data_IF_298875844373
#
_entry.id   IF_298875844373
#
_cell.length_a   1.000
_cell.length_b   1.000
_cell.length_c   1.000
_cell.angle_alpha   90.00
_cell.angle_beta   90.00
_cell.angle_gamma   90.00
#
_symmetry.space_group_name_H-M   'P 1'
#
loop_
_entity.id
_entity.type
_entity.pdbx_description
1 polymer ?
#
# COMPACT_ATOMS: atom_id res chain seq x y z
N UNK A 1 -30.16 -1.89 -32.16
CA UNK A 1 -29.06 -2.04 -31.40
C UNK A 1 -29.91 -3.18 -30.64
N UNK A 2 -29.03 -4.20 -30.36
CA UNK A 2 -29.41 -5.62 -29.55
C UNK A 2 -27.70 -5.55 -28.27
N UNK A 3 -28.80 -4.96 -27.25
CA UNK A 3 -28.03 -4.83 -25.87
C UNK A 3 -27.47 -6.11 -25.80
N UNK A 4 -26.01 -6.15 -26.03
CA UNK A 4 -25.44 -7.14 -25.17
C UNK A 4 -25.74 -7.41 -23.45
N UNK A 5 -26.09 -7.79 -23.26
CA UNK A 5 -26.43 -8.72 -21.39
C UNK A 5 -25.15 -9.04 -21.42
N UNK A 6 -24.62 -8.78 -20.06
CA UNK A 6 -23.47 -9.81 -19.71
C UNK A 6 -23.57 -9.69 -18.15
N UNK A 7 -22.99 -10.22 -17.05
CA UNK A 7 -22.74 -10.14 -16.04
C UNK A 7 -21.53 -9.63 -15.74
N UNK A 8 -21.37 -8.93 -14.89
CA UNK A 8 -19.95 -8.35 -14.80
C UNK A 8 -18.10 -9.56 -14.85
N UNK A 9 -18.96 -10.78 -13.92
CA UNK A 9 -18.00 -11.49 -13.55
C UNK A 9 -17.31 -12.62 -14.75
N UNK A 10 -18.41 -12.49 -16.17
CA UNK A 10 -18.43 -13.24 -17.51
C UNK A 10 -17.69 -12.13 -18.02
N UNK A 11 -17.78 -10.77 -17.90
CA UNK A 11 -17.26 -9.78 -18.80
C UNK A 11 -15.19 -9.90 -18.31
N UNK A 12 -15.28 -10.33 -16.78
CA UNK A 12 -14.13 -10.54 -16.02
C UNK A 12 -13.19 -11.52 -16.29
N UNK A 13 -14.09 -12.66 -16.58
CA UNK A 13 -13.29 -13.66 -16.74
C UNK A 13 -12.80 -13.86 -18.38
N UNK A 14 -13.32 -13.38 -19.30
CA UNK A 14 -13.32 -13.26 -20.50
C UNK A 14 -12.13 -12.22 -20.66
N UNK A 15 -11.84 -10.93 -20.20
CA UNK A 15 -10.76 -9.80 -20.41
C UNK A 15 -10.13 -10.25 -19.61
N UNK A 16 -9.58 -11.17 -18.43
CA UNK A 16 -8.78 -11.94 -17.95
C UNK A 16 -7.66 -12.98 -18.84
N UNK A 17 -8.73 -13.53 -19.61
CA UNK A 17 -8.52 -15.10 -19.96
C UNK A 17 -8.39 -15.30 -21.32
N UNK A 18 -8.84 -14.14 -22.51
CA UNK A 18 -9.03 -14.17 -23.75
C UNK A 18 -7.95 -12.76 -24.25
N UNK A 19 -6.99 -12.82 -25.03
CA UNK A 19 -6.82 -12.02 -25.48
C UNK A 19 -7.62 -11.18 -26.80
N UNK A 20 -7.47 -10.34 -27.14
CA UNK A 20 -8.62 -9.71 -28.31
C UNK A 20 -8.77 -10.40 -29.66
N UNK A 21 -7.41 -10.86 -30.22
CA UNK A 21 -7.48 -11.90 -31.01
C UNK A 21 -8.27 -13.31 -31.57
N UNK A 22 -8.76 -13.66 -30.16
CA UNK A 22 -9.28 -14.48 -29.61
C UNK A 22 -11.05 -14.71 -29.50
N UNK A 23 -11.32 -13.32 -29.24
CA UNK A 23 -12.72 -12.54 -29.28
C UNK A 23 -13.22 -12.38 -30.42
N UNK A 24 -12.29 -12.33 -31.40
CA UNK A 24 -12.60 -11.95 -33.07
C UNK A 24 -12.54 -12.72 -34.16
N UNK A 25 -11.78 -13.79 -33.40
CA UNK A 25 -11.36 -14.90 -34.38
C UNK A 25 -12.77 -16.01 -34.57
N UNK A 26 -13.38 -15.91 -35.53
CA UNK A 26 -14.21 -17.34 -36.03
C UNK A 26 -14.55 -18.43 -36.14
N UNK A 27 -14.52 -18.91 -34.86
CA UNK A 27 -14.59 -21.08 -34.99
C UNK A 27 -15.82 -21.01 -35.42
N UNK A 28 -15.54 -22.39 -36.35
CA UNK A 28 -17.10 -23.25 -37.04
C UNK A 28 -17.43 -23.39 -35.87
N UNK A 29 -19.30 -23.13 -35.72
CA UNK A 29 -19.77 -23.84 -34.90
C UNK A 29 -20.40 -22.57 -33.84
N UNK A 30 -20.74 -21.56 -33.87
CA UNK A 30 -21.35 -20.92 -33.17
C UNK A 30 -21.20 -20.04 -31.47
N UNK A 31 -20.87 -18.66 -31.86
CA UNK A 31 -21.32 -17.79 -31.09
C UNK A 31 -20.85 -16.25 -31.45
N UNK A 32 -21.92 -15.72 -31.61
CA UNK A 32 -21.61 -14.37 -32.12
C UNK A 32 -21.42 -13.11 -31.22
N UNK A 33 -20.93 -12.70 -30.36
CA UNK A 33 -20.69 -12.02 -29.14
C UNK A 33 -20.15 -10.68 -29.11
N UNK A 34 -19.51 -10.25 -30.06
CA UNK A 34 -19.19 -8.90 -30.16
C UNK A 34 -19.38 -8.04 -32.03
N UNK A 35 -19.57 -8.42 -32.30
CA UNK A 35 -19.08 -7.94 -34.09
C UNK A 35 -20.45 -6.65 -34.29
N UNK A 36 -21.22 -6.17 -33.16
CA UNK A 36 -22.55 -4.79 -33.30
C UNK A 36 -21.52 -4.01 -31.89
N UNK A 37 -20.90 -3.66 -31.00
CA UNK A 37 -20.09 -2.67 -30.17
C UNK A 37 -20.05 -1.37 -30.97
N UNK A 38 -20.33 -0.54 -29.74
CA UNK A 38 -20.06 1.26 -30.80
C UNK A 38 -18.66 1.26 -29.76
N UNK A 39 -17.92 2.47 -30.93
CA UNK A 39 -16.39 2.39 -30.35
C UNK A 39 -15.71 2.31 -29.37
N UNK A 40 -16.65 3.18 -28.38
CA UNK A 40 -16.18 3.63 -27.16
C UNK A 40 -16.57 1.93 -25.71
N UNK A 41 -17.06 1.02 -26.58
CA UNK A 41 -17.26 -0.17 -26.20
C UNK A 41 -15.88 -1.05 -26.27
N UNK A 42 -15.24 -1.07 -27.21
CA UNK A 42 -13.89 -1.53 -27.99
C UNK A 42 -12.77 -1.28 -27.45
N UNK A 43 -12.91 0.61 -27.06
CA UNK A 43 -11.74 1.41 -26.58
C UNK A 43 -11.80 1.19 -24.65
N UNK A 44 -12.61 0.73 -24.17
CA UNK A 44 -13.36 0.42 -23.05
C UNK A 44 -12.23 -0.79 -23.04
N UNK A 45 -12.73 -1.81 -23.68
CA UNK A 45 -12.05 -3.27 -23.09
C UNK A 45 -10.77 -3.50 -23.60
N UNK A 46 -10.37 -2.22 -24.96
CA UNK A 46 -8.44 -1.86 -24.92
C UNK A 46 -8.01 -1.44 -24.10
N UNK A 47 -8.58 -0.50 -23.29
CA UNK A 47 -7.80 0.13 -22.26
C UNK A 47 -7.45 -1.14 -21.28
N UNK A 48 -8.83 -1.57 -20.96
CA UNK A 48 -8.87 -2.61 -19.45
C UNK A 48 -7.41 -4.00 -19.96
N UNK A 49 -7.62 -4.20 -20.89
CA UNK A 49 -6.28 -5.22 -21.33
C UNK A 49 -4.73 -4.59 -21.14
N UNK A 50 -5.08 -3.14 -21.26
CA UNK A 50 -3.28 -2.43 -21.11
C UNK A 50 -3.15 -2.47 -19.08
N UNK A 51 -4.12 -2.16 -18.88
CA UNK A 51 -3.79 -2.04 -16.95
C UNK A 51 -4.47 -3.70 -16.37
N UNK A 52 -4.71 -4.38 -17.08
CA UNK A 52 -5.36 -5.76 -16.32
C UNK A 52 -3.88 -6.45 -15.41
N UNK A 53 -2.71 -6.23 -15.15
CA UNK A 53 -1.93 -6.55 -14.37
C UNK A 53 -1.75 -5.83 -13.57
N UNK A 54 -2.29 -4.17 -13.26
CA UNK A 54 -2.63 -3.73 -11.78
C UNK A 54 -3.57 -4.34 -11.16
N UNK A 55 -2.91 -4.42 -9.62
CA UNK A 55 -3.41 -4.87 -8.67
C UNK A 55 -4.83 -3.46 -8.09
N UNK A 56 -4.41 -2.54 -8.20
CA UNK A 56 -4.77 -1.09 -7.98
C UNK A 56 -6.08 -1.20 -8.49
N UNK A 57 -5.81 -1.68 -10.01
CA UNK A 57 -7.45 -1.73 -11.43
C UNK A 57 -8.26 -2.97 -10.69
N UNK A 58 -7.54 -3.82 -10.31
CA UNK A 58 -8.39 -4.99 -10.13
C UNK A 58 -9.05 -5.15 -8.66
N UNK A 59 -8.36 -4.58 -7.82
CA UNK A 59 -9.44 -4.33 -6.41
C UNK A 59 -10.48 -3.18 -6.81
N UNK A 60 -10.06 -2.06 -7.33
CA UNK A 60 -11.25 -1.10 -8.13
C UNK A 60 -12.20 -1.66 -9.00
N UNK A 61 -12.06 -2.55 -10.04
CA UNK A 61 -13.12 -3.65 -10.63
C UNK A 61 -13.71 -4.14 -9.09
N UNK A 62 -13.23 -4.84 -8.88
CA UNK A 62 -13.96 -6.12 -7.93
C UNK A 62 -15.07 -5.09 -7.03
N UNK A 63 -14.62 -4.04 -6.57
CA UNK A 63 -15.49 -3.14 -5.52
C UNK A 63 -16.43 -2.38 -6.41
N UNK A 64 -15.90 -1.82 -7.35
CA UNK A 64 -17.56 -1.56 -8.10
C UNK A 64 -18.15 -2.65 -9.25
N UNK A 65 -17.82 -3.32 -9.23
CA UNK A 65 -18.06 -4.71 -10.13
C UNK A 65 -19.19 -5.69 -8.85
N UNK A 66 -18.94 -5.61 -7.99
CA UNK A 66 -19.70 -6.54 -6.68
C UNK A 66 -21.39 -5.60 -6.46
N UNK A 67 -21.57 -4.62 -6.68
CA UNK A 67 -22.88 -4.02 -6.61
C UNK A 67 -23.96 -4.67 -7.93
N UNK A 68 -22.70 -5.23 -9.16
CA UNK A 68 -23.48 -5.59 -10.06
C UNK A 68 -23.64 -7.48 -10.19
N UNK A 69 -22.96 -8.13 -9.06
CA UNK A 69 -22.80 -9.36 -9.39
C UNK A 69 -23.52 -10.74 -9.46
N UNK A 70 -25.37 -10.25 -9.25
CA UNK A 70 -26.14 -10.68 -9.34
C UNK A 70 -27.16 -9.98 -10.65
N UNK A 71 -26.92 -8.85 -11.02
CA UNK A 71 -27.79 -8.58 -12.03
C UNK A 71 -26.93 -8.24 -13.55
N UNK A 72 -27.74 -9.05 -14.26
CA UNK A 72 -27.48 -9.14 -15.86
C UNK A 72 -27.42 -7.69 -16.21
N UNK A 73 -25.91 -6.99 -16.27
CA UNK A 73 -26.16 -5.42 -16.93
C UNK A 73 -25.93 -5.16 -18.45
N UNK A 74 -26.14 -4.22 -18.49
CA UNK A 74 -26.05 -3.59 -20.20
C UNK A 74 -24.31 -3.45 -19.82
N UNK A 75 -23.53 -3.14 -21.10
CA UNK A 75 -22.44 -2.52 -21.61
C UNK A 75 -22.43 -1.23 -21.56
N UNK A 76 -23.80 -0.62 -21.48
CA UNK A 76 -23.78 0.68 -21.07
C UNK A 76 -23.58 1.02 -19.42
N UNK A 77 -24.23 0.30 -18.85
CA UNK A 77 -24.24 0.27 -16.92
C UNK A 77 -22.47 -0.07 -16.67
N UNK A 78 -22.46 -1.41 -17.38
CA UNK A 78 -20.78 -1.50 -17.15
C UNK A 78 -19.33 -0.32 -17.90
N UNK A 79 -20.08 0.59 -18.55
CA UNK A 79 -19.04 2.00 -18.95
C UNK A 79 -19.75 2.43 -17.88
N UNK A 80 -20.56 3.17 -17.73
CA UNK A 80 -21.12 4.35 -16.97
C UNK A 80 -20.96 4.59 -15.64
N UNK A 81 -21.11 3.19 -15.04
CA UNK A 81 -21.23 3.23 -13.85
C UNK A 81 -20.39 2.04 -12.83
N UNK A 82 -19.40 1.55 -13.85
CA UNK A 82 -17.90 0.91 -13.23
C UNK A 82 -16.48 1.51 -13.81
N UNK A 83 -16.56 0.86 -15.54
CA UNK A 83 -15.28 1.38 -16.40
C UNK A 83 -15.09 3.46 -15.74
N UNK A 84 -15.99 4.14 -16.15
CA UNK A 84 -16.03 5.93 -15.75
C UNK A 84 -15.30 6.14 -14.74
N UNK A 85 -15.95 5.34 -13.45
CA UNK A 85 -15.73 5.60 -12.03
C UNK A 85 -14.29 4.97 -11.69
N UNK A 86 -13.92 3.93 -12.05
CA UNK A 86 -12.64 3.18 -11.93
C UNK A 86 -11.39 4.42 -12.81
N UNK A 87 -11.89 4.71 -13.89
CA UNK A 87 -10.81 5.83 -14.81
C UNK A 87 -10.56 6.94 -13.76
N UNK A 88 -11.62 7.61 -13.28
CA UNK A 88 -11.89 8.82 -12.22
C UNK A 88 -10.94 8.90 -11.11
N UNK A 89 -11.39 7.18 -10.51
CA UNK A 89 -10.75 6.71 -9.14
C UNK A 89 -9.21 6.46 -9.22
N UNK A 90 -8.87 5.60 -10.41
CA UNK A 90 -7.31 5.73 -11.17
C UNK A 90 -6.34 7.08 -11.02
N UNK A 91 -6.84 7.86 -12.20
CA UNK A 91 -6.44 9.02 -12.31
C UNK A 91 -6.02 9.24 -10.92
N UNK A 92 -7.19 10.04 -10.35
CA UNK A 92 -7.30 10.61 -8.69
C UNK A 92 -5.93 10.07 -8.10
N UNK A 93 -6.13 8.77 -7.95
CA UNK A 93 -5.01 8.29 -7.68
C UNK A 93 -3.49 8.33 -7.30
N UNK A 94 -3.08 8.37 -8.57
CA UNK A 94 -2.30 8.27 -9.94
C UNK A 94 -1.72 9.59 -9.40
N UNK A 95 -2.22 10.76 -9.83
CA UNK A 95 -1.83 12.29 -9.39
C UNK A 95 -1.71 12.59 -8.01
N UNK A 96 -2.78 11.76 -7.32
CA UNK A 96 -2.46 12.21 -5.33
C UNK A 96 -0.83 11.95 -5.21
N UNK A 97 -0.63 10.46 -5.79
CA UNK A 97 0.85 9.91 -5.43
C UNK A 97 1.87 10.72 -6.05
N UNK A 98 1.94 10.88 -7.38
CA UNK A 98 3.02 11.58 -8.27
C UNK A 98 2.94 12.71 -7.83
N UNK A 99 2.13 13.78 -7.64
CA UNK A 99 2.49 14.99 -6.88
C UNK A 99 2.34 15.10 -5.25
N UNK A 100 2.53 13.89 -4.82
CA UNK A 100 2.69 13.51 -3.40
C UNK A 100 1.85 14.25 -2.33
N UNK A 101 1.23 14.60 -2.86
CA UNK A 101 -0.26 14.79 -1.81
C UNK A 101 -0.79 13.77 -1.33
N UNK A 102 -0.57 12.45 -1.15
CA UNK A 102 -1.60 11.22 -1.12
C UNK A 102 -1.03 11.10 0.34
N UNK A 103 -1.82 10.91 1.30
CA UNK A 103 -1.21 10.36 2.35
C UNK A 103 -0.71 8.93 2.69
N UNK A 104 0.09 9.28 3.77
CA UNK A 104 0.69 8.25 4.03
C UNK A 104 0.06 6.65 4.60
N UNK A 105 -1.02 6.97 5.23
CA UNK A 105 -1.99 5.69 5.79
C UNK A 105 -2.11 5.29 4.40
N UNK A 106 -2.88 6.07 3.04
CA UNK A 106 -3.33 5.85 2.02
C UNK A 106 -2.57 4.84 1.18
N UNK A 107 -1.16 4.91 1.29
CA UNK A 107 0.12 4.70 0.97
C UNK A 107 0.12 2.99 1.58
N UNK A 108 0.41 3.02 2.50
CA UNK A 108 0.52 1.72 3.51
C UNK A 108 -0.44 0.85 2.41
N UNK A 109 -2.12 1.14 2.57
CA UNK A 109 -3.37 0.58 1.76
C UNK A 109 -2.35 -0.17 1.03
N UNK A 110 -2.34 0.23 -0.08
CA UNK A 110 -1.57 0.05 -1.57
C UNK A 110 -0.12 -0.34 -1.42
N UNK A 111 0.54 -0.52 -0.16
CA UNK A 111 1.43 -1.24 0.08
C UNK A 111 1.66 -2.52 0.54
N UNK A 112 0.57 -2.62 1.51
CA UNK A 112 0.01 -4.10 1.75
C UNK A 112 -0.54 -4.65 1.16
N UNK A 113 -1.66 -3.93 -0.18
CA UNK A 113 -2.12 -4.19 -1.81
C UNK A 113 -0.91 -5.19 -2.43
N UNK A 114 0.21 -4.26 -2.53
CA UNK A 114 1.29 -4.64 -3.06
C UNK A 114 2.04 -5.92 -2.39
N UNK A 115 2.17 -6.34 -1.20
CA UNK A 115 2.84 -6.97 -0.51
C UNK A 115 4.18 -6.67 0.43
N UNK A 116 3.87 -5.25 1.01
CA UNK A 116 4.72 -4.59 1.29
C UNK A 116 6.10 -4.67 0.43
N UNK A 117 6.03 -4.78 -0.74
CA UNK A 117 7.38 -4.79 -1.86
C UNK A 117 6.93 -3.41 -2.75
N UNK A 118 7.91 -2.26 -2.19
CA UNK A 118 8.24 -0.74 -2.82
C UNK A 118 8.46 -1.10 -4.20
N UNK A 119 9.02 -1.98 -4.72
CA UNK A 119 9.48 -2.20 -5.93
C UNK A 119 8.67 -2.67 -7.03
N UNK A 120 7.52 -3.44 -6.16
CA UNK A 120 6.08 -3.56 -6.66
C UNK A 120 5.02 -2.55 -6.99
N UNK A 121 5.46 -1.85 -5.57
CA UNK A 121 4.34 -0.49 -5.65
C UNK A 121 5.05 0.17 -6.43
N UNK A 122 6.31 0.54 -7.01
CA UNK A 122 6.81 1.59 -7.86
C UNK A 122 6.15 0.97 -9.16
N UNK A 123 6.61 -0.21 -9.67
CA UNK A 123 5.74 -1.08 -10.93
C UNK A 123 4.26 -0.65 -11.11
N UNK A 124 3.59 -1.00 -10.11
CA UNK A 124 1.89 -0.81 -10.08
C UNK A 124 1.68 0.79 -10.41
N UNK A 125 2.17 1.74 -10.14
CA UNK A 125 2.37 3.24 -10.18
C UNK A 125 2.89 3.84 -11.40
N UNK A 126 3.98 3.01 -12.19
CA UNK A 126 4.61 3.12 -13.41
C UNK A 126 3.16 2.63 -14.43
N UNK A 127 2.88 1.06 -14.08
CA UNK A 127 1.66 0.88 -15.17
C UNK A 127 0.16 1.80 -15.15
N UNK A 128 -0.01 1.75 -13.90
CA UNK A 128 -1.17 3.37 -13.96
C UNK A 128 -0.70 4.71 -14.72
N UNK A 129 0.58 4.93 -13.95
CA UNK A 129 0.50 6.14 -15.18
C UNK A 129 0.99 5.87 -16.46
N UNK A 130 1.47 4.92 -16.95
CA UNK A 130 1.55 4.62 -18.27
C UNK A 130 0.73 4.28 -19.29
N UNK A 131 -0.65 3.91 -18.29
CA UNK A 131 -2.08 3.51 -19.04
C UNK A 131 -2.24 5.54 -19.29
N UNK A 132 -2.23 6.32 -18.43
CA UNK A 132 -2.86 7.46 -18.55
C UNK A 132 -2.23 8.49 -19.65
N UNK A 133 -0.81 8.51 -19.87
CA UNK A 133 0.64 9.41 -20.15
C UNK A 133 0.99 8.54 -22.04
N UNK A 134 0.61 7.28 -21.54
CA UNK A 134 1.22 7.16 -22.69
C UNK A 134 3.02 6.72 -22.64
N UNK A 135 3.82 6.49 -23.52
CA UNK A 135 5.36 6.37 -23.62
C UNK A 135 5.89 7.32 -23.39
N UNK A 136 5.70 8.91 -23.96
CA UNK A 136 6.00 10.13 -24.23
C UNK A 136 6.62 10.63 -22.83
N UNK A 137 6.54 10.60 -21.91
CA UNK A 137 7.39 10.97 -20.50
C UNK A 137 7.71 10.15 -19.59
N UNK A 138 7.67 8.84 -20.11
CA UNK A 138 7.73 7.24 -18.97
C UNK A 138 9.48 7.58 -18.05
N UNK A 139 10.31 8.51 -18.67
CA UNK A 139 11.13 9.23 -17.70
C UNK A 139 11.33 10.21 -16.79
N UNK A 140 10.33 10.91 -17.43
CA UNK A 140 10.23 12.07 -16.01
C UNK A 140 9.20 11.32 -14.95
N UNK A 141 8.01 10.41 -15.31
CA UNK A 141 7.43 9.97 -14.53
C UNK A 141 8.37 8.68 -13.61
N UNK A 142 8.82 7.99 -14.56
CA UNK A 142 9.85 7.16 -13.65
C UNK A 142 11.12 8.03 -12.39
N UNK A 143 11.84 8.76 -12.99
CA UNK A 143 12.11 9.79 -12.03
C UNK A 143 11.79 10.11 -10.76
N UNK A 144 10.26 10.52 -11.07
CA UNK A 144 9.20 10.90 -9.99
C UNK A 144 8.61 10.24 -9.14
N UNK A 145 8.32 8.72 -9.61
CA UNK A 145 7.93 7.80 -8.61
C UNK A 145 9.39 7.24 -7.82
N UNK A 146 10.65 7.19 -8.27
CA UNK A 146 11.64 7.40 -7.11
C UNK A 146 11.60 7.68 -6.22
N UNK A 147 11.54 9.62 -6.45
CA UNK A 147 11.59 10.05 -5.37
C UNK A 147 10.35 10.34 -4.49
N UNK A 148 9.05 9.80 -5.04
CA UNK A 148 8.07 9.22 -3.90
C UNK A 148 8.55 7.71 -3.35
N UNK A 149 9.06 7.52 -3.68
CA UNK A 149 8.51 6.00 -3.02
C UNK A 149 10.50 5.86 -2.13
N UNK A 150 10.78 6.77 -2.40
CA UNK A 150 12.21 6.29 -1.52
C UNK A 150 11.58 7.60 -0.02
N UNK A 151 10.63 8.68 -0.28
CA UNK A 151 10.22 9.26 0.75
C UNK A 151 9.32 8.58 1.42
N UNK A 152 8.44 7.70 1.43
CA UNK A 152 7.58 6.18 1.72
C UNK A 152 8.27 5.50 2.51
N UNK A 153 9.35 4.89 1.74
CA UNK A 153 10.54 4.28 2.70
C UNK A 153 11.25 5.49 3.91
N UNK A 154 11.28 6.19 3.32
CA UNK A 154 11.87 7.42 4.48
C UNK A 154 10.55 7.40 5.72
N UNK A 155 9.66 7.62 5.33
CA UNK A 155 8.07 7.00 6.36
C UNK A 155 8.49 6.02 7.18
N UNK A 156 8.50 5.16 6.70
CA UNK A 156 8.45 3.52 7.09
C UNK A 156 9.55 3.84 8.20
N UNK A 157 10.96 4.31 8.11
CA UNK A 157 12.33 4.36 8.85
C UNK A 157 11.70 4.93 9.78
N UNK A 158 10.88 6.42 10.14
CA UNK A 158 10.73 6.89 10.73
C UNK A 158 9.57 6.36 11.84
N UNK A 159 8.42 5.64 11.26
CA UNK A 159 7.67 4.75 11.80
C UNK A 159 8.21 3.72 13.04
N UNK A 160 9.34 3.02 12.01
CA UNK A 160 9.99 2.33 13.10
C UNK A 160 11.04 2.82 14.32
N UNK A 161 11.66 3.80 13.98
CA UNK A 161 12.27 4.83 15.14
C UNK A 161 11.24 5.22 16.07
N UNK A 162 9.71 5.89 15.92
CA UNK A 162 9.36 5.99 16.76
C UNK A 162 8.68 5.09 17.61
N UNK A 163 8.41 3.52 16.91
CA UNK A 163 7.92 2.26 17.54
C UNK A 163 9.29 1.82 18.66
N UNK A 164 10.52 2.40 18.08
CA UNK A 164 11.82 1.93 19.24
C UNK A 164 11.95 2.60 20.52
N UNK A 165 11.78 3.94 20.12
CA UNK A 165 11.34 4.97 21.14
C UNK A 165 10.12 4.64 22.13
N UNK A 166 9.38 4.12 21.60
CA UNK A 166 8.35 3.45 22.64
C UNK A 166 8.72 2.39 23.29
N UNK A 167 9.46 1.56 22.52
CA UNK A 167 9.96 0.17 23.48
C UNK A 167 11.17 0.44 24.62
N UNK A 168 11.57 1.88 24.47
CA UNK A 168 12.67 2.66 24.82
C UNK A 168 12.05 2.95 26.65
N UNK A 169 11.00 4.03 25.58
CA UNK A 169 10.53 4.69 27.24
C UNK A 169 9.90 3.61 28.07
N UNK A 170 8.62 2.63 27.37
CA UNK A 170 8.19 1.59 28.23
C UNK A 170 9.25 1.02 28.72
N UNK A 171 10.42 0.54 28.73
CA UNK A 171 11.28 -0.05 29.59
C UNK A 171 12.06 0.53 30.52
N UNK A 172 12.88 2.00 30.50
CA UNK A 172 12.98 3.28 31.55
C UNK A 172 11.67 2.96 32.51
N UNK A 173 10.95 3.46 32.05
CA UNK A 173 9.80 3.56 33.22
C UNK A 173 9.62 2.05 34.09
N UNK A 174 9.42 0.60 33.19
CA UNK A 174 9.69 -0.33 34.13
C UNK A 174 11.20 -0.88 35.37
N UNK A 175 12.09 -0.12 34.25
CA UNK A 175 13.16 -0.85 35.07
C UNK A 175 13.92 0.79 36.03
N UNK A 176 12.99 1.89 36.11
CA UNK A 176 13.20 2.86 36.47
C UNK A 176 14.96 3.51 36.59
N UNK A 177 15.05 3.15 35.20
CA UNK A 177 16.11 3.84 34.46
C UNK A 177 16.24 5.35 35.07
N UNK A 178 17.48 5.67 35.45
CA UNK A 178 17.72 7.34 35.57
C UNK A 178 19.01 7.52 34.43
N UNK A 179 18.64 8.66 34.00
CA UNK A 179 19.50 9.38 33.29
C UNK A 179 18.98 10.10 32.16
N UNK A 180 19.45 10.40 30.74
CA UNK A 180 19.06 12.06 30.27
C UNK A 180 18.44 10.61 29.07
N UNK A 181 16.76 11.06 28.63
CA UNK A 181 16.38 10.27 27.69
C UNK A 181 15.51 11.39 26.62
N UNK A 182 16.26 12.51 26.61
CA UNK A 182 15.66 13.65 25.88
C UNK A 182 15.30 13.56 24.71
N UNK A 183 16.49 12.95 23.89
CA UNK A 183 16.68 12.30 22.50
C UNK A 183 15.11 11.60 22.37
N UNK A 184 15.07 10.41 22.88
CA UNK A 184 14.38 9.55 22.55
C UNK A 184 12.68 10.01 22.70
N UNK A 185 12.52 10.95 23.97
CA UNK A 185 11.36 11.55 23.85
C UNK A 185 10.95 12.47 23.19
N UNK A 186 12.09 13.49 22.43
CA UNK A 186 11.39 14.12 21.41
C UNK A 186 11.18 13.42 20.45
N UNK A 187 12.39 12.30 20.01
CA UNK A 187 11.77 11.58 18.66
C UNK A 187 9.94 10.88 18.69
N UNK A 188 9.98 10.73 20.02
CA UNK A 188 8.23 10.09 20.05
C UNK A 188 7.46 11.17 19.69
N UNK A 189 8.25 12.46 20.35
CA UNK A 189 7.26 13.37 20.05
C UNK A 189 6.88 14.38 18.47
N UNK A 190 7.82 14.21 18.24
CA UNK A 190 8.41 14.34 16.70
C UNK A 190 7.39 13.63 15.91
N UNK A 191 7.12 12.52 16.27
CA UNK A 191 6.93 11.32 15.23
C UNK A 191 5.67 10.61 15.69
N UNK A 192 5.30 11.45 16.56
CA UNK A 192 3.92 11.56 17.61
C UNK A 192 2.87 12.27 16.89
N UNK A 193 1.56 12.18 16.42
CA UNK A 193 0.69 12.79 16.49
C UNK A 193 0.39 12.28 14.57
N UNK A 194 -0.47 11.66 14.91
CA UNK A 194 -0.92 11.21 13.02
C UNK A 194 -0.58 11.33 11.99
N UNK A 195 1.18 11.27 12.15
CA UNK A 195 1.94 11.72 10.75
C UNK A 195 1.68 10.59 10.01
N UNK A 196 0.95 9.60 10.08
CA UNK A 196 0.33 8.84 8.47
C UNK A 196 -0.76 9.50 8.43
N UNK A 197 -1.60 10.69 8.74
CA UNK A 197 -2.30 11.27 7.99
C UNK A 197 -1.68 12.63 7.11
N UNK A 198 -0.34 12.50 6.98
CA UNK A 198 0.15 13.24 6.67
C UNK A 198 0.57 12.88 5.09
N UNK A 199 0.57 13.89 4.18
CA UNK A 199 0.56 14.28 2.89
C UNK A 199 2.58 12.83 2.82
N UNK A 200 2.72 12.60 1.74
CA UNK A 200 3.91 11.59 1.26
C UNK A 200 5.27 12.90 1.31
N UNK A 201 4.89 13.94 0.52
CA UNK A 201 5.63 15.21 1.03
C UNK A 201 6.15 15.84 1.93
N UNK A 202 5.44 15.65 3.14
CA UNK A 202 6.05 16.53 4.38
C UNK A 202 7.22 15.98 5.14
N UNK A 203 7.75 14.42 4.82
CA UNK A 203 8.64 13.57 5.00
C UNK A 203 9.70 14.47 4.73
N UNK A 204 10.48 15.24 5.43
CA UNK A 204 11.72 16.36 5.32
C UNK A 204 13.07 15.32 6.12
N UNK A 205 14.03 15.87 5.51
CA UNK A 205 15.75 15.47 6.14
C UNK A 205 15.62 15.38 7.75
N UNK A 206 15.30 16.81 8.40
CA UNK A 206 15.04 16.82 10.03
C UNK A 206 14.58 15.41 10.50
N UNK A 207 13.87 15.74 9.67
CA UNK A 207 13.12 13.73 10.34
C UNK A 207 13.53 12.60 10.22
N UNK A 208 14.27 12.79 8.92
CA UNK A 208 15.08 11.53 9.00
C UNK A 208 15.92 11.33 9.59
N UNK A 209 16.90 12.42 9.73
CA UNK A 209 18.18 12.42 11.11
C UNK A 209 17.91 12.18 12.86
N UNK A 210 16.26 12.54 13.15
CA UNK A 210 15.90 11.93 14.25
C UNK A 210 15.53 10.68 14.34
N UNK A 211 15.14 10.22 13.00
CA UNK A 211 14.75 8.67 13.36
C UNK A 211 16.09 7.79 12.84
N UNK A 212 17.50 8.34 12.48
CA UNK A 212 18.51 7.69 12.08
C UNK A 212 19.33 7.34 13.35
N UNK A 213 19.04 8.20 14.55
CA UNK A 213 19.33 8.06 15.89
C UNK A 213 18.60 6.39 16.84
N UNK A 214 17.62 6.02 16.08
CA UNK A 214 16.94 4.38 16.52
C UNK A 214 17.28 3.35 15.88
N UNK A 215 17.99 3.80 14.33
CA UNK A 215 17.63 2.31 13.24
C UNK A 215 18.70 1.26 13.74
N UNK A 216 19.44 1.35 14.65
CA UNK A 216 19.86 -0.22 15.46
C UNK A 216 18.70 -0.91 15.77
N UNK A 217 17.66 -0.21 17.25
CA UNK A 217 16.54 -0.94 17.10
C UNK A 217 15.62 -1.13 16.10
N UNK A 218 16.07 -2.26 15.37
CA UNK A 218 15.30 -2.84 14.31
C UNK A 218 14.10 -3.52 14.75
N UNK A 219 13.28 -4.31 13.94
CA UNK A 219 12.51 -4.75 14.70
C UNK A 219 12.35 -6.36 15.74
N UNK A 220 13.40 -7.02 15.06
CA UNK A 220 14.05 -8.02 16.06
C UNK A 220 14.53 -7.40 17.56
N UNK A 221 15.27 -6.46 17.42
CA UNK A 221 15.75 -6.21 18.93
C UNK A 221 14.79 -5.18 19.74
N UNK A 222 13.56 -4.48 19.03
CA UNK A 222 12.73 -3.96 19.66
C UNK A 222 11.68 -5.40 20.09
N UNK A 223 11.29 -6.44 19.61
CA UNK A 223 10.96 -7.70 19.89
C UNK A 223 11.74 -8.57 21.54
N UNK A 224 13.12 -7.90 21.32
CA UNK A 224 13.72 -8.65 22.24
C UNK A 224 13.37 -7.71 23.56
N UNK A 225 13.42 -6.55 23.61
CA UNK A 225 13.03 -5.38 24.61
C UNK A 225 11.75 -5.76 24.81
N UNK A 226 11.12 -5.46 24.13
CA UNK A 226 9.51 -5.65 24.61
C UNK A 226 8.96 -7.20 25.46
N UNK A 227 9.81 -8.14 24.85
CA UNK A 227 9.78 -9.65 25.78
C UNK A 227 10.61 -9.21 26.66
N UNK A 228 11.42 -9.21 27.46
CA UNK A 228 12.52 -8.34 28.25
C UNK A 228 11.83 -7.68 29.26
N UNK A 229 10.65 -6.16 28.53
CA UNK A 229 10.30 -5.37 29.63
C UNK A 229 8.82 -6.68 30.21
N UNK A 230 8.47 -7.10 29.58
CA UNK A 230 7.35 -8.02 29.88
C UNK A 230 7.73 -9.44 30.98
N UNK A 231 8.57 -9.63 30.94
CA UNK A 231 9.07 -10.63 32.05
C UNK A 231 10.18 -9.59 33.43
N UNK A 232 9.84 -8.39 33.42
CA UNK A 232 11.26 -7.66 34.25
C UNK A 232 10.56 -8.07 35.74
N UNK A 233 9.74 -8.23 36.16
CA UNK A 233 9.13 -9.17 37.86
C UNK A 233 9.64 -10.00 37.85
N UNK A 234 9.49 -11.14 36.63
CA UNK A 234 10.55 -12.21 37.11
C UNK A 234 12.27 -12.31 37.08
N UNK A 235 12.45 -11.53 35.97
CA UNK A 235 13.55 -11.06 36.59
C UNK A 235 14.07 -10.47 37.57
N UNK A 236 13.46 -9.41 38.04
CA UNK A 236 13.79 -9.00 39.85
C UNK A 236 13.80 -9.75 41.04
N UNK A 237 12.68 -10.99 40.32
CA UNK A 237 12.31 -12.12 41.39
C UNK A 237 13.60 -12.71 41.71
N UNK A 238 14.12 -13.12 40.46
CA UNK A 238 14.77 -14.28 40.60
C UNK A 238 16.53 -13.85 40.70
N UNK A 239 16.44 -12.40 40.70
CA UNK A 239 17.84 -11.67 41.45
C UNK A 239 17.66 -11.71 42.45
N UNK A 240 16.61 -10.96 43.19
CA UNK A 240 16.52 -11.12 44.57
C UNK A 240 16.71 -12.81 45.21
N UNK A 241 16.05 -13.38 44.60
CA UNK A 241 16.02 -14.83 45.08
C UNK A 241 17.37 -15.82 44.72
N UNK A 242 18.50 -15.16 43.79
CA UNK A 242 19.62 -15.00 44.05
C UNK A 242 20.76 -14.83 45.16
N UNK A 243 20.41 -13.32 45.34
CA UNK A 243 21.05 -12.70 46.41
C UNK A 243 20.87 -13.41 47.50
N UNK A 244 19.61 -13.35 47.73
CA UNK A 244 19.14 -14.38 49.24
C UNK A 244 19.95 -15.58 49.68
N UNK A 245 20.29 -16.42 48.13
CA UNK A 245 20.99 -17.89 48.47
C UNK A 245 22.46 -17.64 48.55
N UNK A 246 22.86 -16.59 48.91
CA UNK A 246 24.10 -16.35 48.91
C UNK A 246 24.67 -15.94 50.26
N UNK A 247 23.82 -15.25 50.59
CA UNK A 247 23.70 -14.21 52.26
C UNK A 247 23.56 -15.35 53.50
N UNK A 248 22.55 -16.68 52.98
CA UNK A 248 22.61 -17.56 53.88
C UNK A 248 23.04 -18.87 53.74
N UNK A 249 24.69 -18.57 53.58
CA UNK A 249 25.88 -19.23 53.17
C UNK A 249 26.74 -19.55 53.99
N UNK A 250 26.86 -18.39 54.84
CA UNK A 250 27.57 -17.85 55.91
C UNK A 250 26.88 -17.75 57.35
#
# INVERSE_FOLDING_TARGET
MRNLVLCVTKLCKIIKNYPYAHLCTKRSGGYDMFFKLDDKFYEMVSKITDIKRSQIFDKLWQKYGEKFKTEVVTMEVIFNKIWSKILDKLQSINEQFLNGKMQLKKVDKYLVMCKTDYDALEEEFMLISRFFSGTAHLGEVKKTLGVRIEKVKSYKQLFDAQQAALAILELKEIMGLEGDFSEVENIKEIIGGRFESQAINSVSDKLLKAGDLLTDINPTRRSCLKAFTKCFDLVTWLRESIKGKELSKN
#
